data_IF_464483512020
#
_entry.id   IF_464483512020
#
_cell.length_a   1.000
_cell.length_b   1.000
_cell.length_c   1.000
_cell.angle_alpha   90.00
_cell.angle_beta   90.00
_cell.angle_gamma   90.00
#
_symmetry.space_group_name_H-M   'P 1'
#
loop_
_entity.id
_entity.type
_entity.pdbx_description
1 polymer ?
#
# COMPACT_ATOMS: atom_id res chain seq x y z
N UNK A 1 -3.22 30.84 11.74
CA UNK A 1 -2.56 29.43 11.51
C UNK A 1 -3.71 28.79 11.73
N UNK A 2 -4.37 27.72 10.20
CA UNK A 2 -5.30 26.86 11.06
C UNK A 2 -3.97 25.55 11.62
N UNK A 3 -4.64 25.44 12.71
CA UNK A 3 -4.09 23.46 12.66
C UNK A 3 -5.03 23.04 11.38
N UNK A 4 -3.97 22.14 10.44
CA UNK A 4 -4.33 20.92 9.88
C UNK A 4 -4.44 19.86 10.82
N UNK A 5 -5.63 19.57 11.66
CA UNK A 5 -6.11 18.12 12.26
C UNK A 5 -5.87 17.31 11.57
N UNK A 6 -4.57 16.77 11.67
CA UNK A 6 -3.93 15.48 11.24
C UNK A 6 -5.36 14.36 11.02
N UNK A 7 -5.83 14.14 10.01
CA UNK A 7 -6.76 12.96 9.71
C UNK A 7 -6.72 12.03 10.80
N UNK A 8 -6.92 11.37 10.86
CA UNK A 8 -6.56 10.11 12.69
C UNK A 8 -6.04 9.01 11.03
N UNK A 9 -4.68 8.41 11.40
CA UNK A 9 -4.15 7.56 10.33
C UNK A 9 -5.03 6.33 10.53
N UNK A 10 -5.79 5.58 11.03
CA UNK A 10 -6.65 4.67 11.28
C UNK A 10 -7.89 4.63 11.23
N UNK A 11 -9.03 3.50 11.14
CA UNK A 11 -10.30 3.61 10.77
C UNK A 11 -10.96 3.99 12.22
N UNK A 12 -11.72 4.78 12.67
CA UNK A 12 -12.27 5.34 13.85
C UNK A 12 -13.07 3.66 14.28
N UNK A 13 -13.90 3.00 13.91
CA UNK A 13 -13.94 1.60 14.12
C UNK A 13 -13.37 0.48 14.25
N UNK A 14 -11.90 0.56 14.17
CA UNK A 14 -11.20 -0.30 14.85
C UNK A 14 -10.29 0.41 16.13
N UNK A 15 -10.27 1.56 16.22
CA UNK A 15 -10.05 2.11 17.58
C UNK A 15 -11.00 2.01 18.69
N UNK A 16 -12.57 1.90 18.59
CA UNK A 16 -13.07 1.79 19.35
C UNK A 16 -13.41 -0.16 19.80
N UNK A 17 -13.11 -0.44 18.96
CA UNK A 17 -13.01 -2.17 19.29
C UNK A 17 -11.67 -2.33 19.59
N UNK A 18 -10.59 -2.10 19.44
CA UNK A 18 -9.53 -2.36 19.50
C UNK A 18 -9.42 -3.27 21.05
N UNK A 19 -9.65 -3.02 21.66
CA UNK A 19 -9.69 -3.88 23.36
C UNK A 19 -10.29 -4.90 23.09
N UNK A 20 -11.31 -5.54 22.50
CA UNK A 20 -11.92 -6.97 22.00
C UNK A 20 -11.24 -7.64 20.95
N UNK A 21 -10.55 -7.25 20.46
CA UNK A 21 -9.19 -7.49 19.38
C UNK A 21 -8.04 -8.42 19.90
N UNK A 22 -8.23 -9.62 20.49
CA UNK A 22 -6.62 -10.46 21.17
C UNK A 22 -6.43 -11.80 19.79
N UNK A 23 -5.53 -11.69 19.02
CA UNK A 23 -5.35 -12.50 18.43
C UNK A 23 -3.50 -13.19 18.24
N UNK A 24 -3.25 -14.00 18.92
CA UNK A 24 -1.86 -14.42 18.97
C UNK A 24 -0.84 -15.25 17.67
N UNK A 25 -1.40 -14.51 16.89
CA UNK A 25 -0.47 -14.90 15.26
C UNK A 25 0.89 -15.77 15.60
N UNK A 26 1.77 -15.77 16.02
CA UNK A 26 2.56 -16.56 16.44
C UNK A 26 2.23 -17.86 17.31
N UNK A 27 1.18 -17.81 18.10
CA UNK A 27 0.75 -19.03 18.65
C UNK A 27 -0.18 -19.74 17.89
N UNK A 28 -1.10 -19.30 17.52
CA UNK A 28 -2.24 -19.55 16.41
C UNK A 28 -2.11 -20.29 15.00
N UNK A 29 -1.11 -20.99 15.04
CA UNK A 29 -0.82 -21.75 13.79
C UNK A 29 -1.82 -22.53 12.66
N UNK A 30 -2.97 -22.43 12.96
CA UNK A 30 -4.04 -22.87 12.59
C UNK A 30 -4.12 -22.06 10.88
N UNK A 31 -4.14 -20.62 11.48
CA UNK A 31 -4.38 -20.08 10.11
C UNK A 31 -3.45 -20.46 8.96
N UNK A 32 -2.30 -21.22 8.78
CA UNK A 32 -1.40 -21.45 8.08
C UNK A 32 -2.83 -22.98 7.29
N UNK A 33 -3.46 -23.43 7.79
CA UNK A 33 -4.33 -24.18 6.84
C UNK A 33 -5.29 -23.35 6.05
N UNK A 34 -4.97 -24.21 4.72
CA UNK A 34 -5.92 -22.81 3.72
C UNK A 34 -7.41 -23.02 3.99
N UNK A 35 -7.37 -24.86 4.58
CA UNK A 35 -9.36 -24.42 4.74
C UNK A 35 -9.96 -23.67 5.88
N UNK A 36 -9.31 -23.64 6.80
CA UNK A 36 -9.52 -22.66 7.70
C UNK A 36 -9.79 -21.02 7.24
N UNK A 37 -8.95 -21.06 6.38
CA UNK A 37 -8.75 -19.39 5.68
C UNK A 37 -9.88 -19.35 4.91
N UNK A 38 -9.91 -20.18 3.84
CA UNK A 38 -11.73 -20.09 3.31
C UNK A 38 -12.60 -20.17 4.32
N UNK A 39 -13.05 -21.09 5.32
CA UNK A 39 -14.39 -20.90 5.70
C UNK A 39 -14.24 -19.34 6.36
N UNK A 40 -13.04 -18.86 6.94
CA UNK A 40 -12.69 -17.86 7.71
C UNK A 40 -13.69 -16.29 7.00
N UNK A 41 -12.83 -16.55 5.54
CA UNK A 41 -12.93 -15.59 4.13
C UNK A 41 -14.30 -15.56 3.85
N UNK A 42 -15.25 -16.56 4.20
CA UNK A 42 -16.71 -16.99 3.36
C UNK A 42 -17.51 -16.22 4.64
N UNK A 43 -17.12 -16.37 5.85
CA UNK A 43 -18.24 -15.66 7.09
C UNK A 43 -18.10 -13.90 6.83
N UNK A 44 -17.16 -13.77 6.41
CA UNK A 44 -16.57 -12.48 6.21
C UNK A 44 -17.24 -12.05 5.52
N UNK A 45 -17.55 -12.96 4.32
CA UNK A 45 -18.12 -12.59 2.98
C UNK A 45 -19.42 -12.42 3.48
N UNK A 46 -20.17 -13.29 4.26
CA UNK A 46 -21.67 -13.13 4.52
C UNK A 46 -21.99 -11.94 5.54
N UNK A 47 -21.41 -11.28 6.65
CA UNK A 47 -20.96 -10.71 7.28
C UNK A 47 -20.96 -9.14 6.60
N UNK A 48 -20.26 -9.29 5.43
CA UNK A 48 -19.84 -7.90 4.77
C UNK A 48 -21.47 -7.56 3.77
N UNK A 49 -22.04 -8.81 3.60
CA UNK A 49 -23.38 -8.74 2.63
C UNK A 49 -24.53 -8.12 3.61
N UNK A 50 -24.41 -8.17 5.25
CA UNK A 50 -25.45 -8.02 6.00
C UNK A 50 -24.92 -6.68 6.31
N UNK A 51 -23.75 -6.22 6.62
CA UNK A 51 -23.58 -5.26 7.50
C UNK A 51 -23.09 -3.74 6.18
N UNK A 52 -24.22 -3.02 6.89
CA UNK A 52 -24.00 -1.89 6.08
C UNK A 52 -23.44 -0.49 6.72
N UNK A 53 -22.45 -0.39 6.71
CA UNK A 53 -21.67 0.74 7.53
C UNK A 53 -22.40 2.38 7.30
N UNK A 54 -22.18 3.54 7.84
CA UNK A 54 -22.48 4.94 7.41
C UNK A 54 -21.53 5.08 6.81
N UNK A 55 -20.94 5.04 5.75
CA UNK A 55 -20.18 5.30 4.79
C UNK A 55 -19.43 6.65 5.28
N UNK A 56 -19.81 7.71 5.58
CA UNK A 56 -19.30 8.91 5.96
C UNK A 56 -18.72 8.77 7.39
N UNK A 57 -18.78 7.76 7.83
CA UNK A 57 -18.44 7.84 9.14
C UNK A 57 -16.92 6.35 8.99
N UNK A 58 -17.27 5.19 8.00
CA UNK A 58 -16.31 4.26 7.91
C UNK A 58 -15.12 5.10 7.25
N UNK A 59 -15.20 6.23 6.06
CA UNK A 59 -14.35 6.49 5.41
C UNK A 59 -13.66 8.06 5.94
N UNK A 60 -14.42 8.65 7.08
CA UNK A 60 -13.60 9.61 7.90
C UNK A 60 -12.09 9.99 8.01
N UNK A 61 -11.66 8.34 8.12
CA UNK A 61 -10.24 8.91 8.57
C UNK A 61 -9.43 9.19 6.86
N UNK A 62 -9.61 8.93 5.81
CA UNK A 62 -9.13 8.87 4.48
C UNK A 62 -9.28 10.44 4.29
N UNK A 63 -8.30 11.19 4.09
CA UNK A 63 -8.17 12.25 3.76
C UNK A 63 -8.82 12.66 2.41
N UNK A 64 -10.18 13.64 2.66
CA UNK A 64 -10.47 14.19 0.82
C UNK A 64 -8.95 14.71 -0.02
N UNK A 65 -9.11 14.05 -0.84
CA UNK A 65 -8.04 14.24 -1.65
C UNK A 65 -8.15 14.86 -2.93
N UNK A 66 -8.21 16.56 -3.19
CA UNK A 66 -8.86 16.89 -4.44
C UNK A 66 -7.02 17.55 -4.79
N UNK A 67 -6.47 17.61 -5.85
CA UNK A 67 -5.26 17.55 -6.25
C UNK A 67 -5.62 19.13 -6.76
N UNK A 68 -4.42 19.60 -5.71
CA UNK A 68 -4.72 21.14 -5.71
C UNK A 68 -2.98 21.56 -6.49
N UNK A 69 -3.50 21.87 -7.77
CA UNK A 69 -2.17 22.41 -8.53
C UNK A 69 -2.26 24.09 -8.90
N UNK A 70 -1.25 23.92 -7.22
CA UNK A 70 -0.96 24.96 -7.32
C UNK A 70 -0.12 26.03 -7.66
N UNK A 71 -0.83 27.25 -8.29
CA UNK A 71 0.33 28.24 -9.53
C UNK A 71 0.64 27.19 -10.80
N UNK A 72 0.03 26.15 -11.50
CA UNK A 72 0.39 25.30 -11.96
C UNK A 72 -0.79 25.17 -12.81
N UNK A 73 -0.84 25.84 -13.61
CA UNK A 73 -2.21 26.46 -14.92
C UNK A 73 -1.95 25.29 -15.78
N UNK A 74 -0.91 24.50 -16.08
CA UNK A 74 -0.89 23.55 -17.37
C UNK A 74 -1.21 22.38 -16.58
N UNK A 75 -0.99 22.05 -15.52
CA UNK A 75 -1.52 20.72 -14.55
C UNK A 75 -2.87 20.78 -14.55
N UNK A 76 -3.23 22.08 -14.20
CA UNK A 76 -4.76 22.17 -14.02
C UNK A 76 -5.18 21.80 -15.30
N UNK A 77 -4.92 21.91 -16.38
CA UNK A 77 -5.54 22.30 -17.58
C UNK A 77 -5.34 20.35 -18.14
N UNK A 78 -4.40 19.68 -17.25
CA UNK A 78 -4.23 18.60 -18.04
C UNK A 78 -5.14 17.49 -16.91
N UNK A 79 -5.21 17.90 -15.94
CA UNK A 79 -6.43 17.49 -15.18
C UNK A 79 -7.77 17.37 -15.79
N UNK A 80 -8.16 18.78 -16.22
CA UNK A 80 -9.23 18.90 -16.75
C UNK A 80 -9.71 17.97 -18.10
N UNK A 81 -8.58 17.79 -18.83
CA UNK A 81 -8.48 17.32 -20.35
C UNK A 81 -8.56 15.55 -19.74
N UNK A 82 -7.63 14.84 -18.62
CA UNK A 82 -7.68 13.62 -18.39
C UNK A 82 -9.23 13.27 -17.93
N UNK A 83 -10.05 14.35 -16.75
CA UNK A 83 -11.20 14.24 -16.42
C UNK A 83 -12.11 14.01 -17.53
N UNK A 84 -12.13 14.79 -18.46
CA UNK A 84 -13.18 14.97 -19.73
C UNK A 84 -12.52 13.69 -20.64
N UNK A 85 -11.52 12.67 -20.27
CA UNK A 85 -11.18 11.53 -20.87
C UNK A 85 -10.91 11.69 -22.66
N UNK A 86 -10.26 12.79 -22.87
CA UNK A 86 -9.75 13.18 -24.09
C UNK A 86 -8.40 12.95 -23.87
N UNK A 87 -7.82 12.16 -25.04
CA UNK A 87 -6.52 11.61 -25.54
C UNK A 87 -5.78 12.66 -25.75
N UNK A 88 -4.25 12.59 -25.06
CA UNK A 88 -3.25 13.71 -25.88
C UNK A 88 -3.05 13.72 -27.34
N UNK A 89 -3.02 14.82 -28.36
CA UNK A 89 -2.74 14.68 -29.43
C UNK A 89 -1.60 14.46 -29.63
N UNK A 90 -0.91 12.84 -30.99
CA UNK A 90 0.41 13.08 -31.09
C UNK A 90 0.76 13.90 -31.25
N UNK A 91 2.62 13.96 -30.57
CA UNK A 91 3.59 14.71 -30.96
C UNK A 91 3.99 14.65 -32.44
N UNK A 92 3.77 15.97 -33.10
CA UNK A 92 4.00 15.61 -34.71
C UNK A 92 5.39 15.27 -34.90
N UNK A 93 5.77 13.73 -35.47
CA UNK A 93 7.01 13.80 -35.62
C UNK A 93 7.15 14.50 -37.16
N UNK A 94 5.90 14.91 -38.10
CA UNK A 94 7.14 15.41 -39.32
C UNK A 94 7.56 17.06 -39.65
N UNK A 95 7.39 17.50 -37.99
CA UNK A 95 8.35 18.49 -37.96
C UNK A 95 9.56 18.17 -37.72
N UNK A 96 10.54 17.45 -36.96
CA UNK A 96 11.31 16.61 -36.70
C UNK A 96 12.36 15.85 -37.54
N UNK A 97 11.55 14.78 -38.51
CA UNK A 97 12.29 14.26 -39.60
C UNK A 97 12.73 14.99 -40.60
N UNK A 98 14.02 14.96 -40.57
CA UNK A 98 15.26 15.88 -41.60
C UNK A 98 14.66 15.06 -43.17
N UNK A 99 14.23 14.84 -43.44
CA UNK A 99 13.75 13.83 -44.60
C UNK A 99 12.35 14.94 -45.28
N UNK A 100 11.34 15.70 -44.23
CA UNK A 100 10.27 16.08 -44.51
C UNK A 100 10.43 17.38 -44.97
N UNK A 101 11.33 17.69 -44.47
CA UNK A 101 11.89 19.65 -44.81
C UNK A 101 12.70 19.69 -45.90
N UNK A 102 13.42 19.35 -46.84
CA UNK A 102 14.57 19.48 -47.84
C UNK A 102 13.28 19.87 -49.31
N UNK A 103 12.34 19.14 -49.24
CA UNK A 103 11.34 19.57 -50.45
C UNK A 103 10.15 19.55 -49.97
N UNK A 104 9.36 20.33 -50.39
CA UNK A 104 8.05 20.62 -50.43
C UNK A 104 7.16 19.62 -51.14
N UNK A 105 6.15 18.83 -50.10
CA UNK A 105 5.28 17.35 -50.44
C UNK A 105 5.34 17.38 -52.04
N UNK A 106 5.55 16.61 -52.69
CA UNK A 106 5.54 15.88 -54.99
C UNK A 106 4.02 17.46 -54.78
N UNK A 107 2.95 17.28 -54.18
CA UNK A 107 1.85 18.24 -54.77
C UNK A 107 2.11 19.41 -54.84
N UNK A 108 3.16 20.06 -54.08
CA UNK A 108 3.09 21.28 -53.52
C UNK A 108 4.12 22.08 -54.25
N UNK A 109 5.29 20.97 -54.97
CA UNK A 109 6.46 21.53 -56.42
C UNK A 109 5.99 23.09 -56.93
N UNK A 110 5.24 23.27 -57.49
CA UNK A 110 4.44 24.03 -58.36
C UNK A 110 4.36 25.69 -57.62
N UNK A 111 4.26 25.46 -56.46
CA UNK A 111 3.72 27.01 -55.24
C UNK A 111 5.24 27.63 -54.66
N UNK A 112 5.15 28.82 -55.31
CA UNK A 112 6.28 29.43 -54.75
C UNK A 112 6.32 29.51 -53.17
N UNK A 113 5.20 29.60 -52.81
CA UNK A 113 4.66 30.26 -50.96
C UNK A 113 5.45 28.56 -50.04
N UNK A 114 5.41 27.46 -50.87
CA UNK A 114 5.32 26.03 -50.18
C UNK A 114 7.26 25.90 -50.41
N UNK A 115 7.56 26.67 -51.00
CA UNK A 115 9.57 26.58 -51.69
C UNK A 115 9.54 27.98 -50.55
N UNK A 116 8.92 29.00 -50.40
CA UNK A 116 9.07 29.99 -49.30
C UNK A 116 9.39 28.73 -48.13
N UNK A 117 8.19 28.46 -47.35
CA UNK A 117 8.31 27.84 -46.30
C UNK A 117 9.17 27.00 -45.52
N UNK A 118 9.85 25.82 -46.90
CA UNK A 118 10.98 25.28 -46.78
C UNK A 118 12.15 25.56 -46.74
N UNK A 119 12.67 26.94 -47.47
CA UNK A 119 13.49 28.04 -47.01
C UNK A 119 13.81 28.90 -45.75
N UNK A 120 12.82 28.92 -45.00
CA UNK A 120 12.75 29.52 -43.58
C UNK A 120 12.45 28.43 -42.75
N UNK A 121 12.01 27.10 -43.12
CA UNK A 121 12.35 26.11 -42.01
C UNK A 121 13.68 25.47 -41.88
N UNK A 122 14.61 25.24 -43.33
CA UNK A 122 15.65 25.09 -43.13
C UNK A 122 17.26 25.98 -42.53
N UNK A 123 16.16 27.33 -42.77
CA UNK A 123 17.14 28.84 -41.84
C UNK A 123 16.83 28.03 -40.30
N UNK A 124 15.66 27.27 -40.26
CA UNK A 124 15.87 27.08 -38.86
C UNK A 124 16.72 26.22 -37.95
N UNK A 125 16.81 24.89 -39.19
CA UNK A 125 17.02 23.74 -38.82
C UNK A 125 18.63 24.31 -38.89
N UNK A 126 19.60 24.97 -39.37
CA UNK A 126 21.12 25.22 -39.62
C UNK A 126 20.96 25.50 -38.25
N UNK A 127 20.36 26.71 -37.68
CA UNK A 127 20.69 27.22 -36.55
C UNK A 127 20.46 26.43 -35.09
N UNK A 128 19.92 25.36 -35.32
CA UNK A 128 19.88 23.96 -34.39
C UNK A 128 20.01 23.30 -34.37
N UNK A 129 20.98 22.73 -35.72
CA UNK A 129 22.26 22.18 -35.56
C UNK A 129 23.33 22.95 -35.74
N UNK A 130 23.82 24.39 -35.54
CA UNK A 130 24.48 24.61 -35.36
C UNK A 130 24.28 25.03 -33.86
N UNK A 131 23.33 24.81 -32.85
CA UNK A 131 23.01 25.18 -31.33
C UNK A 131 23.47 23.52 -31.16
N UNK A 132 23.36 22.08 -31.82
CA UNK A 132 23.47 20.99 -31.09
C UNK A 132 25.13 20.86 -31.05
N UNK A 133 25.65 21.09 -32.39
CA UNK A 133 27.05 21.27 -32.32
C UNK A 133 27.93 21.63 -31.37
N UNK A 134 27.27 23.20 -30.67
CA UNK A 134 27.79 24.13 -29.88
C UNK A 134 27.46 22.84 -28.53
N UNK A 135 26.41 22.40 -28.35
CA UNK A 135 26.33 21.71 -27.43
C UNK A 135 27.23 20.42 -27.16
N UNK A 136 27.33 19.66 -28.25
CA UNK A 136 28.01 18.49 -28.07
C UNK A 136 29.39 18.76 -27.70
N UNK A 137 30.16 20.06 -28.13
CA UNK A 137 31.42 20.57 -27.48
C UNK A 137 31.58 20.42 -26.26
N UNK A 138 30.17 21.32 -25.65
CA UNK A 138 30.26 21.66 -24.57
C UNK A 138 30.23 20.20 -23.92
N UNK A 139 29.52 19.52 -24.18
CA UNK A 139 29.32 17.99 -23.44
C UNK A 139 30.67 17.53 -23.38
N UNK A 140 31.44 17.71 -24.71
CA UNK A 140 32.45 16.72 -24.52
C UNK A 140 33.76 17.08 -23.61
N UNK A 141 33.46 18.72 -23.56
CA UNK A 141 34.39 19.38 -22.30
C UNK A 141 34.07 18.82 -20.87
N UNK A 142 32.88 18.92 -20.76
CA UNK A 142 32.14 19.23 -18.89
C UNK A 142 31.83 18.27 -18.56
N UNK A 143 30.80 17.41 -19.63
CA UNK A 143 29.73 16.12 -18.95
C UNK A 143 30.57 15.09 -18.08
N UNK A 144 32.04 14.29 -18.71
CA UNK A 144 32.47 13.10 -17.79
C UNK A 144 32.80 14.15 -15.99
N UNK A 145 33.10 15.91 -16.42
CA UNK A 145 33.34 15.68 -14.82
C UNK A 145 31.72 16.12 -14.13
N UNK A 146 30.97 16.56 -14.49
CA UNK A 146 30.01 16.46 -14.15
C UNK A 146 29.04 15.54 -13.58
N UNK A 147 29.33 14.07 -14.80
CA UNK A 147 28.90 12.93 -14.42
C UNK A 147 29.43 12.20 -13.27
N UNK A 148 30.89 12.65 -13.07
CA UNK A 148 31.32 11.76 -11.67
C UNK A 148 30.88 12.66 -10.18
N UNK A 149 30.42 13.70 -10.11
CA UNK A 149 30.23 14.61 -9.33
C UNK A 149 28.08 14.25 -9.08
N UNK A 150 27.84 13.96 -10.17
CA UNK A 150 26.19 13.29 -9.85
C UNK A 150 26.50 11.81 -9.54
N UNK A 151 27.54 11.06 -9.99
CA UNK A 151 27.65 9.88 -9.32
C UNK A 151 27.88 9.71 -7.59
N UNK A 152 28.57 10.55 -7.08
CA UNK A 152 29.10 10.75 -6.25
C UNK A 152 28.03 11.18 -5.32
N UNK A 153 27.07 11.96 -5.82
CA UNK A 153 26.21 12.45 -4.71
C UNK A 153 24.86 10.90 -4.65
N UNK A 154 24.70 10.40 -5.85
CA UNK A 154 23.60 9.53 -6.19
C UNK A 154 24.17 7.83 -4.98
N UNK A 155 25.54 7.97 -4.97
CA UNK A 155 26.04 7.04 -3.92
C UNK A 155 26.19 7.54 -2.57
N UNK A 156 26.22 8.42 -2.24
CA UNK A 156 25.50 9.18 -0.90
C UNK A 156 24.22 9.18 -0.36
N UNK A 157 23.55 9.31 -1.55
CA UNK A 157 21.95 9.28 -1.48
C UNK A 157 21.64 7.92 -1.07
N UNK A 158 22.40 6.96 -1.87
CA UNK A 158 22.34 5.21 -1.98
C UNK A 158 22.33 4.62 -0.28
N UNK A 159 23.66 5.19 -0.09
CA UNK A 159 23.96 5.06 1.54
C UNK A 159 22.92 5.64 1.97
N UNK A 160 22.94 6.64 2.41
CA UNK A 160 21.98 6.93 3.08
C UNK A 160 20.08 6.22 3.01
N UNK A 161 19.86 5.92 2.16
CA UNK A 161 18.27 4.85 2.12
C UNK A 161 18.72 3.53 2.65
N UNK A 162 19.93 3.16 2.24
CA UNK A 162 20.70 1.82 2.47
C UNK A 162 20.22 1.84 4.31
N UNK A 163 21.32 3.17 5.08
CA UNK A 163 21.10 3.05 6.36
C UNK A 163 19.90 3.08 6.90
N UNK A 164 18.94 4.33 6.10
CA UNK A 164 17.37 4.23 6.44
C UNK A 164 16.94 3.08 7.01
N UNK A 165 16.58 2.43 5.45
CA UNK A 165 16.24 0.97 5.35
C UNK A 165 17.07 -0.18 6.58
N UNK A 166 18.04 0.12 6.82
CA UNK A 166 18.22 -1.54 7.92
C UNK A 166 17.94 -1.01 9.24
N UNK A 167 17.83 0.26 9.36
CA UNK A 167 17.61 1.12 10.79
C UNK A 167 16.34 0.57 10.94
N UNK A 168 15.25 0.87 10.10
CA UNK A 168 14.00 0.42 10.35
C UNK A 168 13.67 -0.65 10.32
N UNK A 169 14.30 -1.70 9.06
CA UNK A 169 14.38 -3.29 9.50
C UNK A 169 14.85 -3.51 10.69
N UNK A 170 15.98 -3.61 11.20
CA UNK A 170 16.44 -3.52 12.77
C UNK A 170 15.18 -3.40 14.07
N UNK A 171 14.69 -1.84 13.72
CA UNK A 171 13.55 -1.66 14.77
C UNK A 171 11.95 -2.68 14.17
N UNK A 172 11.74 -2.88 13.14
CA UNK A 172 10.64 -4.29 13.03
C UNK A 172 11.30 -5.55 13.97
N UNK A 173 12.19 -5.69 13.20
CA UNK A 173 12.64 -6.88 14.14
C UNK A 173 13.00 -7.52 15.53
N UNK A 174 12.97 -6.12 16.67
CA UNK A 174 13.16 -6.09 17.48
C UNK A 174 11.77 -5.68 18.30
N UNK A 175 10.78 -5.09 17.44
CA UNK A 175 9.54 -5.24 17.76
C UNK A 175 8.90 -6.75 17.61
N UNK A 176 9.31 -7.24 16.23
CA UNK A 176 8.77 -8.69 16.31
C UNK A 176 9.05 -9.87 17.49
N UNK A 177 10.69 -9.34 17.99
CA UNK A 177 10.98 -10.27 18.83
C UNK A 177 10.28 -10.15 20.47
N UNK A 178 10.17 -8.47 20.68
CA UNK A 178 9.27 -8.02 21.92
C UNK A 178 7.49 -8.95 21.43
N UNK A 179 6.80 -8.93 20.57
CA UNK A 179 5.81 -9.55 19.72
C UNK A 179 5.83 -11.14 20.09
N UNK A 180 6.72 -11.76 20.09
CA UNK A 180 7.05 -13.34 19.94
C UNK A 180 7.16 -13.75 21.42
N UNK A 181 8.10 -12.62 22.59
CA UNK A 181 8.11 -13.15 23.48
C UNK A 181 6.88 -12.97 24.45
N UNK A 182 6.22 -11.71 24.15
CA UNK A 182 4.87 -11.35 24.89
C UNK A 182 3.41 -12.33 24.61
N UNK A 183 3.88 -13.12 23.13
CA UNK A 183 3.06 -14.25 23.24
C UNK A 183 3.44 -15.35 23.40
N UNK A 184 4.67 -15.81 23.97
CA UNK A 184 5.04 -16.97 24.16
C UNK A 184 4.76 -17.33 25.86
N UNK A 185 4.86 -15.63 26.46
CA UNK A 185 4.80 -15.71 27.67
C UNK A 185 2.97 -16.34 28.17
N UNK A 186 2.35 -15.74 27.32
CA UNK A 186 0.45 -15.34 27.29
C UNK A 186 0.07 -16.77 27.10
N UNK A 187 1.29 -17.58 26.02
CA UNK A 187 0.74 -18.71 25.65
C UNK A 187 0.72 -19.65 26.76
N UNK A 188 1.75 -19.30 27.51
CA UNK A 188 2.03 -20.62 28.85
C UNK A 188 1.05 -20.31 29.59
N UNK A 189 0.59 -19.03 30.24
CA UNK A 189 -0.65 -18.93 31.32
C UNK A 189 -2.12 -19.64 30.48
N UNK A 190 -2.18 -19.03 29.16
CA UNK A 190 -3.57 -19.64 28.90
C UNK A 190 -3.73 -21.07 28.71
N UNK A 191 -2.72 -21.85 28.60
CA UNK A 191 -2.14 -23.24 28.30
C UNK A 191 -2.65 -23.84 29.86
N UNK A 192 -1.83 -23.18 31.02
CA UNK A 192 -2.50 -23.63 32.50
C UNK A 192 -3.75 -23.08 32.63
N UNK A 193 -4.48 -22.48 32.56
CA UNK A 193 -6.05 -21.84 32.95
C UNK A 193 -6.39 -23.27 31.93
N UNK A 194 -6.00 -23.34 30.75
CA UNK A 194 -7.27 -24.64 29.63
C UNK A 194 -6.92 -25.80 31.07
N UNK A 195 -5.42 -26.00 31.26
CA UNK A 195 -5.44 -27.50 32.21
C UNK A 195 -5.95 -27.02 33.63
N UNK A 196 -6.62 -26.26 34.62
CA UNK A 196 -6.50 -26.38 35.35
C UNK A 196 -8.76 -25.87 35.01
N UNK A 197 -9.00 -25.46 33.57
CA UNK A 197 -10.53 -25.84 33.42
C UNK A 197 -10.99 -26.94 33.35
N UNK A 198 -9.95 -27.89 32.43
CA UNK A 198 -10.19 -29.13 31.83
C UNK A 198 -9.82 -29.90 33.51
N UNK A 199 -9.36 -29.95 34.26
CA UNK A 199 -9.36 -30.20 35.85
C UNK A 199 -10.36 -30.30 36.65
N UNK A 200 -10.77 -29.07 36.76
CA UNK A 200 -12.31 -28.72 37.19
C UNK A 200 -13.22 -29.03 36.60
N UNK A 201 -13.50 -28.99 35.25
CA UNK A 201 -14.38 -29.52 34.56
C UNK A 201 -14.64 -31.18 35.25
N UNK A 202 -13.57 -32.10 34.62
CA UNK A 202 -13.58 -33.72 35.28
C UNK A 202 -13.88 -33.92 36.98
N UNK A 203 -12.92 -33.14 37.66
CA UNK A 203 -13.87 -33.01 39.37
C UNK A 203 -14.92 -32.59 39.56
N UNK A 204 -15.85 -31.53 38.78
CA UNK A 204 -17.07 -31.38 38.83
C UNK A 204 -17.90 -32.55 38.05
N UNK A 205 -17.25 -33.53 37.01
CA UNK A 205 -18.05 -34.48 36.43
C UNK A 205 -18.16 -35.94 37.55
N UNK A 206 -17.31 -36.16 38.23
CA UNK A 206 -16.86 -36.92 38.70
C UNK A 206 -17.94 -36.79 40.48
N UNK A 207 -17.74 -35.66 41.43
CA UNK A 207 -18.45 -35.11 42.37
C UNK A 207 -19.90 -35.40 41.53
N UNK A 208 -20.57 -35.48 40.50
CA UNK A 208 -21.58 -35.55 40.16
C UNK A 208 -22.09 -36.86 39.68
N UNK A 209 -21.21 -37.52 39.62
CA UNK A 209 -20.96 -39.12 39.55
C UNK A 209 -21.31 -39.74 40.76
N UNK A 210 -20.57 -39.15 41.62
CA UNK A 210 -20.44 -39.78 42.95
C UNK A 210 -21.89 -39.44 43.34
N UNK A 211 -22.02 -38.46 43.37
CA UNK A 211 -23.55 -37.93 43.83
C UNK A 211 -24.68 -38.61 43.60
N UNK A 212 -24.76 -38.97 42.45
CA UNK A 212 -25.81 -39.51 41.79
C UNK A 212 -25.62 -41.41 42.58
N UNK A 213 -24.72 -41.53 42.19
CA UNK A 213 -24.62 -43.11 42.81
C UNK A 213 -24.60 -43.35 44.88
N UNK A 214 -24.31 -42.02 45.36
CA UNK A 214 -24.67 -42.53 46.53
C UNK A 214 -26.31 -41.95 46.61
N UNK A 215 -26.83 -41.17 46.00
CA UNK A 215 -28.59 -41.10 45.58
C UNK A 215 -29.01 -42.54 45.44
N UNK A 216 -28.63 -43.46 44.30
CA UNK A 216 -28.90 -44.66 44.20
C UNK A 216 -29.01 -45.51 45.23
N UNK A 217 -27.79 -45.58 45.76
CA UNK A 217 -27.26 -46.55 47.06
C UNK A 217 -27.99 -46.10 47.94
N UNK A 218 -28.60 -44.43 48.84
CA UNK A 218 -29.46 -44.48 49.49
C UNK A 218 -30.56 -44.76 49.26
N UNK A 219 -31.23 -44.75 48.25
CA UNK A 219 -32.66 -45.13 47.67
C UNK A 219 -32.84 -46.54 47.78
N UNK A 220 -31.78 -47.28 48.07
CA UNK A 220 -31.82 -48.60 47.73
C UNK A 220 -31.58 -49.25 49.53
N UNK A 221 -30.49 -48.35 49.89
CA UNK A 221 -30.98 -48.64 51.56
C UNK A 221 -31.91 -48.46 52.17
N UNK A 222 -32.75 -47.61 51.65
CA UNK A 222 -34.02 -47.47 52.21
C UNK A 222 -34.68 -48.19 51.68
N UNK A 223 -34.78 -48.65 50.85
CA UNK A 223 -35.99 -49.63 49.86
C UNK A 223 -35.95 -51.37 50.94
N UNK A 224 -34.53 -51.04 51.36
CA UNK A 224 -34.18 -52.10 52.30
C UNK A 224 -34.98 -52.75 54.07
N UNK A 225 -35.20 -51.14 54.65
CA UNK A 225 -35.67 -51.06 55.98
C UNK A 225 -37.07 -50.55 55.88
N UNK A 226 -37.67 -50.29 54.92
CA UNK A 226 -39.37 -50.92 54.69
C UNK A 226 -39.70 -51.92 54.60
#
# INVERSE_FOLDING_TARGET
>A
MAKVLKSPTTCPLLLQNKSLIDALGYIDTEWNDAEARIKAQRQIEKEMNTFTPNLNEYIAFLPDYTPTFQNRARLLKEWKRVQAQVALNAIDMNRYNQHSIYEPSRKNVGSARAWKQANDQMKILIEHRHNEVLNLELEQKYVSNVWKCKVAVLEQLQKEYTNEHTNRKAALDQLNQERKQFQLLNSKKLTSYRRKYEQLLQKNHEIEMACKAYEMGGAKRLKTIA
#
